data_IF_754204454527
#
_entry.id   IF_754204454527
#
_cell.length_a   1.000
_cell.length_b   1.000
_cell.length_c   1.000
_cell.angle_alpha   90.00
_cell.angle_beta   90.00
_cell.angle_gamma   90.00
#
_symmetry.space_group_name_H-M   'P 1'
#
loop_
_entity.id
_entity.type
_entity.pdbx_description
1 polymer ?
#
# COMPACT_ATOMS: atom_id res chain seq x y z
N UNK A 1 -14.61 -7.80 24.62
CA UNK A 1 -13.49 -7.68 23.84
C UNK A 1 -12.76 -8.69 22.52
N UNK A 2 -12.02 -8.24 22.31
CA UNK A 2 -11.20 -8.59 21.50
C UNK A 2 -10.37 -9.96 21.56
N UNK A 3 -10.52 -10.79 20.84
CA UNK A 3 -9.59 -11.97 20.86
C UNK A 3 -8.15 -11.49 21.28
N UNK A 4 -7.37 -12.42 21.86
CA UNK A 4 -5.97 -11.92 22.26
C UNK A 4 -5.07 -12.41 21.03
N UNK A 5 -5.23 -13.45 20.54
CA UNK A 5 -4.50 -13.73 19.03
C UNK A 5 -4.58 -12.84 18.00
N UNK A 6 -6.06 -11.95 18.07
CA UNK A 6 -5.84 -10.67 17.11
C UNK A 6 -5.11 -9.57 17.35
N UNK A 7 -4.81 -9.11 18.74
CA UNK A 7 -4.29 -8.11 18.98
C UNK A 7 -2.32 -8.49 18.91
N UNK A 8 -1.82 -9.74 18.49
CA UNK A 8 -0.80 -10.01 18.39
C UNK A 8 -0.25 -9.39 16.69
N UNK A 9 -0.67 -9.76 16.11
CA UNK A 9 -0.66 -9.28 14.58
C UNK A 9 0.81 -10.50 14.06
N UNK A 10 0.65 -10.83 12.86
CA UNK A 10 2.17 -11.84 12.24
C UNK A 10 3.03 -10.64 11.57
N UNK A 11 2.91 -9.61 11.80
CA UNK A 11 4.21 -8.65 11.82
C UNK A 11 5.42 -9.01 13.02
N UNK A 12 4.72 -9.15 13.66
CA UNK A 12 5.20 -9.38 14.98
C UNK A 12 7.06 -9.71 14.92
N UNK A 13 7.72 -9.53 15.63
CA UNK A 13 9.37 -10.22 15.49
C UNK A 13 9.57 -9.70 13.67
N UNK A 14 9.10 -9.15 12.80
CA UNK A 14 9.67 -8.64 11.50
C UNK A 14 10.69 -7.31 12.01
N UNK A 15 11.61 -6.96 11.63
CA UNK A 15 12.18 -5.79 11.44
C UNK A 15 11.75 -4.97 9.99
N UNK A 16 11.22 -3.72 10.03
CA UNK A 16 10.43 -3.20 9.19
C UNK A 16 11.43 -1.81 9.08
N UNK A 17 12.21 -1.13 8.03
CA UNK A 17 12.69 -0.47 8.03
C UNK A 17 11.51 0.68 7.99
N UNK A 18 11.81 1.72 8.84
CA UNK A 18 10.32 2.64 8.83
C UNK A 18 9.86 4.22 8.80
N UNK A 19 9.37 4.78 8.28
CA UNK A 19 9.06 6.39 8.54
C UNK A 19 7.81 6.32 8.45
N UNK A 20 7.01 7.40 8.65
CA UNK A 20 6.10 7.39 9.37
C UNK A 20 5.62 6.74 10.59
N UNK A 21 4.42 5.74 11.07
CA UNK A 21 3.84 5.52 12.25
C UNK A 21 3.14 4.21 11.42
N UNK A 22 3.71 2.98 11.71
CA UNK A 22 3.43 1.59 11.71
C UNK A 22 2.09 1.51 12.03
N UNK A 23 1.05 0.14 11.93
CA UNK A 23 -0.13 0.25 12.36
C UNK A 23 -0.01 -0.23 13.73
N UNK A 24 1.25 -1.41 14.17
CA UNK A 24 1.50 -1.75 15.61
C UNK A 24 1.32 -0.21 16.62
N UNK A 25 2.36 0.92 15.84
CA UNK A 25 2.24 2.00 16.94
C UNK A 25 1.13 2.79 16.86
N UNK A 26 0.30 2.66 16.16
CA UNK A 26 -0.98 3.20 15.94
C UNK A 26 -1.99 2.52 16.71
N UNK A 27 -1.73 1.76 16.64
CA UNK A 27 -2.57 0.55 17.15
C UNK A 27 -3.13 0.53 19.02
N UNK A 28 -2.11 1.38 19.53
CA UNK A 28 -2.70 1.45 21.31
C UNK A 28 -2.55 2.65 21.84
N UNK A 29 -3.05 2.76 23.03
CA UNK A 29 -3.01 4.22 23.66
C UNK A 29 -2.89 3.79 25.43
N UNK A 30 -2.60 4.47 26.15
CA UNK A 30 -2.68 4.16 28.01
C UNK A 30 -4.04 3.69 28.10
N UNK A 31 -4.90 4.81 27.99
CA UNK A 31 -6.37 4.68 28.37
C UNK A 31 -6.96 5.70 27.31
N UNK A 32 -8.45 5.39 27.65
CA UNK A 32 -9.36 5.80 26.55
C UNK A 32 -9.46 7.05 25.69
N UNK A 33 -9.25 8.15 26.96
CA UNK A 33 -9.14 9.70 26.41
C UNK A 33 -7.62 10.06 26.06
N UNK A 34 -6.38 8.88 25.81
CA UNK A 34 -5.08 9.36 25.69
C UNK A 34 -5.33 10.07 24.38
N UNK A 35 -4.37 10.99 23.81
CA UNK A 35 -4.09 11.71 23.31
C UNK A 35 -2.86 11.38 22.16
N UNK A 36 -2.06 10.53 23.19
CA UNK A 36 -0.63 10.31 22.33
C UNK A 36 -0.70 8.42 22.26
N UNK A 37 -0.12 8.10 21.22
CA UNK A 37 -0.20 6.89 21.00
C UNK A 37 0.92 6.23 21.98
N UNK A 38 0.77 4.81 22.56
CA UNK A 38 1.45 3.64 23.41
C UNK A 38 2.37 3.05 22.77
N UNK A 39 4.12 3.06 22.70
CA UNK A 39 4.32 1.79 22.21
C UNK A 39 4.74 0.80 23.16
N UNK A 40 4.19 -0.29 22.45
CA UNK A 40 3.66 -1.63 22.73
C UNK A 40 2.25 -2.05 22.80
N UNK A 41 2.07 -3.19 23.79
CA UNK A 41 0.30 -3.78 24.02
C UNK A 41 -0.30 -2.96 25.41
N UNK A 42 -1.21 -2.80 25.31
CA UNK A 42 -2.04 -2.25 26.26
C UNK A 42 -3.24 -2.92 26.25
N UNK A 43 -4.24 -2.36 27.11
CA UNK A 43 -5.10 -2.59 27.41
C UNK A 43 -6.45 -2.21 26.29
N UNK A 44 -5.84 -1.00 25.63
CA UNK A 44 -6.31 -0.33 24.79
C UNK A 44 -6.14 0.11 23.63
N UNK A 45 -7.08 -0.18 22.17
CA UNK A 45 -6.73 -0.03 21.13
C UNK A 45 -7.10 0.94 20.46
N UNK A 46 -6.71 1.84 19.42
CA UNK A 46 -7.35 3.20 19.25
C UNK A 46 -7.98 2.70 17.82
N UNK A 47 -7.81 1.18 16.86
CA UNK A 47 -8.12 0.84 15.94
C UNK A 47 -7.94 -0.72 15.94
N UNK A 48 -8.53 -1.55 15.26
CA UNK A 48 -8.15 -2.88 14.98
C UNK A 48 -7.55 -2.90 13.54
N UNK A 49 -6.57 -3.10 13.14
CA UNK A 49 -5.98 -3.31 11.22
C UNK A 49 -7.16 -4.54 11.13
N UNK A 50 -7.43 -3.98 9.91
CA UNK A 50 -8.56 -4.80 8.63
C UNK A 50 -7.54 -5.40 7.38
N UNK A 51 -6.69 -4.45 6.64
CA UNK A 51 -5.86 -4.58 5.77
C UNK A 51 -5.08 -4.47 6.24
N UNK A 52 -3.40 -4.93 5.04
CA UNK A 52 -2.45 -4.08 4.92
C UNK A 52 -2.64 -4.54 3.31
N UNK A 53 -1.24 -3.57 2.77
CA UNK A 53 -0.78 -3.68 1.63
C UNK A 53 0.46 -3.30 1.72
N UNK A 54 1.52 -3.49 0.60
CA UNK A 54 3.11 -2.61 0.43
C UNK A 54 3.14 -2.36 -1.18
N UNK A 55 2.45 -1.07 -1.69
CA UNK A 55 2.51 -0.42 -2.73
C UNK A 55 3.73 0.36 -3.65
N UNK A 56 3.84 0.17 -4.59
CA UNK A 56 4.68 0.26 -5.76
C UNK A 56 4.44 0.85 -7.12
N UNK A 57 5.57 1.20 -7.82
CA UNK A 57 5.20 0.79 -9.56
C UNK A 57 4.91 0.06 -10.13
N UNK A 58 3.48 0.36 -10.81
CA UNK A 58 2.55 -0.79 -11.96
C UNK A 58 3.66 -0.41 -13.23
N UNK A 59 4.08 -1.38 -14.22
CA UNK A 59 4.23 -0.92 -15.11
C UNK A 59 4.05 -1.80 -16.44
N UNK A 60 4.32 -1.63 -17.65
CA UNK A 60 4.31 -2.31 -19.07
C UNK A 60 5.52 -2.57 -19.24
N UNK A 61 6.02 -4.03 -19.24
CA UNK A 61 7.42 -4.62 -19.38
C UNK A 61 7.70 -4.50 -20.66
N UNK A 62 6.43 -4.88 -21.35
CA UNK A 62 6.66 -4.27 -23.00
C UNK A 62 6.82 -3.60 -23.60
N UNK A 63 6.79 -2.70 -23.17
CA UNK A 63 7.08 -0.72 -23.19
C UNK A 63 7.83 -0.24 -22.72
N UNK A 64 8.41 -0.86 -21.67
CA UNK A 64 9.25 0.01 -20.87
C UNK A 64 10.80 -0.82 -21.01
N UNK A 65 10.48 -2.12 -21.34
CA UNK A 65 11.71 -2.50 -22.33
C UNK A 65 12.36 -3.11 -21.23
N UNK A 66 12.48 -3.14 -19.67
CA UNK A 66 13.43 -3.60 -18.64
C UNK A 66 12.62 -3.91 -17.44
N UNK A 67 13.48 -4.04 -16.23
CA UNK A 67 12.73 -4.22 -15.05
C UNK A 67 13.16 -3.40 -14.26
N UNK A 68 11.57 -2.56 -13.89
CA UNK A 68 11.78 -1.28 -13.34
C UNK A 68 11.56 -1.70 -11.49
N UNK A 69 12.79 -1.38 -11.03
CA UNK A 69 13.42 -1.68 -9.66
C UNK A 69 13.04 -0.79 -8.62
N UNK A 70 13.42 0.42 -9.08
CA UNK A 70 13.87 2.11 -8.28
C UNK A 70 12.66 3.06 -8.79
N UNK A 71 12.25 3.78 -7.63
CA UNK A 71 11.06 4.55 -7.49
C UNK A 71 11.58 5.97 -8.15
N UNK A 72 12.75 5.92 -8.26
CA UNK A 72 13.37 7.32 -9.67
C UNK A 72 12.88 7.02 -11.02
N UNK A 73 12.48 5.79 -11.37
CA UNK A 73 11.99 5.41 -12.31
C UNK A 73 10.64 6.06 -13.17
N UNK A 74 9.88 6.38 -12.08
CA UNK A 74 8.51 6.94 -12.36
C UNK A 74 8.67 8.17 -13.35
N UNK A 75 9.87 8.95 -12.62
CA UNK A 75 10.19 10.64 -12.49
C UNK A 75 11.14 10.63 -13.85
N UNK A 76 11.66 9.23 -14.73
CA UNK A 76 12.70 9.46 -15.43
C UNK A 76 12.20 10.28 -17.05
N UNK A 77 12.81 11.17 -17.13
CA UNK A 77 12.85 11.84 -18.33
C UNK A 77 12.38 10.93 -19.82
N UNK A 78 13.17 9.73 -19.79
CA UNK A 78 12.48 9.15 -21.13
C UNK A 78 11.08 8.51 -21.09
N UNK A 79 10.37 8.55 -19.63
CA UNK A 79 9.25 8.50 -19.80
C UNK A 79 7.80 9.79 -19.75
N UNK A 80 8.42 10.54 -20.57
CA UNK A 80 7.53 12.04 -20.72
C UNK A 80 6.52 11.20 -21.14
N UNK A 81 5.47 11.83 -21.02
CA UNK A 81 4.07 12.17 -21.62
C UNK A 81 3.30 10.61 -21.49
N UNK A 82 4.52 10.15 -21.07
CA UNK A 82 3.10 8.67 -20.75
C UNK A 82 3.96 7.94 -18.90
N UNK A 83 3.94 8.68 -17.90
CA UNK A 83 3.56 8.44 -16.47
C UNK A 83 2.63 8.93 -16.21
N UNK A 84 2.01 8.27 -14.74
CA UNK A 84 1.22 9.03 -13.81
C UNK A 84 1.12 8.92 -12.38
N UNK A 85 0.72 9.47 -11.72
CA UNK A 85 1.02 9.43 -10.64
C UNK A 85 -0.99 9.41 -9.97
N UNK A 86 -0.62 8.92 -8.71
CA UNK A 86 -2.20 8.61 -7.85
C UNK A 86 -2.70 10.28 -7.24
N UNK A 87 -4.15 10.51 -7.42
CA UNK A 87 -4.15 12.11 -7.25
C UNK A 87 -4.87 11.93 -5.68
N UNK A 88 -4.32 11.25 -5.15
CA UNK A 88 -4.67 11.35 -3.42
C UNK A 88 -3.68 12.14 -2.76
N UNK A 89 -3.80 13.23 -2.15
CA UNK A 89 -2.61 14.10 -1.31
C UNK A 89 -1.32 13.21 -0.75
N UNK A 90 -2.44 12.69 0.55
CA UNK A 90 -1.79 12.04 1.39
C UNK A 90 -0.78 10.64 1.22
N UNK A 91 -1.25 10.46 -0.74
CA UNK A 91 -0.54 9.05 -0.80
C UNK A 91 0.13 9.53 -1.96
N UNK A 92 -0.06 10.41 -2.54
CA UNK A 92 0.72 10.70 -4.12
C UNK A 92 1.87 11.31 -3.89
N UNK A 93 1.79 12.08 -2.44
CA UNK A 93 3.16 12.73 -2.17
C UNK A 93 4.08 11.77 -1.49
N UNK A 94 3.48 11.30 -1.29
CA UNK A 94 4.88 10.21 -0.24
C UNK A 94 5.14 9.31 -1.50
N UNK A 95 4.35 8.69 -2.65
CA UNK A 95 5.14 8.30 -4.07
C UNK A 95 6.13 9.15 -4.09
N UNK A 96 5.74 10.49 -5.01
CA UNK A 96 6.54 11.37 -5.16
C UNK A 96 7.76 11.73 -4.37
N UNK A 97 7.91 11.08 -2.84
CA UNK A 97 8.87 11.41 -1.92
C UNK A 97 9.99 10.47 -2.36
N UNK A 98 9.15 9.25 -2.51
CA UNK A 98 9.93 8.36 -2.89
C UNK A 98 10.78 7.94 -4.38
N UNK A 99 10.33 9.01 -4.89
CA UNK A 99 10.99 9.44 -6.10
C UNK A 99 11.99 9.65 -6.34
N UNK A 100 11.67 11.12 -5.69
CA UNK A 100 12.65 12.28 -5.57
C UNK A 100 14.00 11.98 -4.29
N UNK A 101 13.68 10.60 -3.84
CA UNK A 101 14.66 10.42 -2.53
C UNK A 101 15.33 9.19 -3.37
N UNK A 102 14.71 8.24 -4.52
CA UNK A 102 15.35 7.51 -5.00
C UNK A 102 16.78 8.00 -6.20
N UNK A 103 16.05 9.26 -6.68
CA UNK A 103 16.58 10.14 -7.29
C UNK A 103 17.91 10.82 -7.07
N UNK A 104 18.27 10.71 -5.51
CA UNK A 104 18.65 11.74 -4.54
C UNK A 104 19.58 12.74 -4.78
N UNK A 105 17.68 13.70 -5.08
CA UNK A 105 17.40 15.22 -4.42
C UNK A 105 17.30 15.65 -3.56
N UNK A 106 16.85 15.05 -2.29
CA UNK A 106 16.42 14.62 -1.36
C UNK A 106 16.94 13.71 -0.18
N UNK A 107 16.96 14.37 0.62
CA UNK A 107 16.60 13.18 1.67
C UNK A 107 16.03 13.91 2.84
N UNK A 108 14.40 12.58 3.24
CA UNK A 108 13.66 12.94 4.10
C UNK A 108 13.90 12.67 5.42
N UNK A 109 13.48 13.08 6.61
CA UNK A 109 13.74 12.72 7.90
C UNK A 109 12.62 11.85 7.97
N UNK A 110 11.17 12.62 7.48
CA UNK A 110 10.32 11.39 7.70
C UNK A 110 9.21 11.46 6.63
N UNK A 111 9.47 10.32 5.26
CA UNK A 111 8.45 10.45 4.30
C UNK A 111 6.52 10.52 4.87
N UNK A 112 6.75 9.88 6.06
CA UNK A 112 4.98 9.53 6.62
C UNK A 112 4.63 11.08 7.50
N UNK A 113 5.69 11.51 7.60
CA UNK A 113 5.63 13.10 8.87
C UNK A 113 6.36 13.85 7.70
N UNK A 114 5.96 15.17 6.59
CA UNK A 114 7.36 16.07 6.09
C UNK A 114 7.38 17.02 6.82
N UNK A 115 8.48 18.11 7.11
CA UNK A 115 7.98 19.06 7.90
C UNK A 115 7.51 19.32 6.30
N UNK A 116 7.27 21.42 6.53
CA UNK A 116 6.69 21.86 5.67
C UNK A 116 8.03 22.41 4.16
N UNK A 117 8.67 22.35 4.72
CA UNK A 117 10.11 22.79 3.78
C UNK A 117 10.00 21.17 2.58
N UNK A 118 9.96 20.14 3.55
CA UNK A 118 10.30 18.63 2.48
C UNK A 118 9.18 18.57 1.36
N UNK A 119 7.71 18.69 2.15
CA UNK A 119 6.19 19.51 1.26
C UNK A 119 6.92 20.33 0.41
N UNK A 120 7.27 21.72 0.93
CA UNK A 120 7.44 22.26 -0.26
C UNK A 120 8.56 21.77 -1.39
N UNK A 121 9.31 20.92 -1.29
CA UNK A 121 9.99 20.75 -2.05
C UNK A 121 9.68 20.09 -3.35
N UNK A 122 8.91 18.89 -2.49
CA UNK A 122 8.05 17.40 -3.27
C UNK A 122 7.25 18.25 -4.43
N UNK A 123 6.20 19.43 -3.83
CA UNK A 123 5.24 20.40 -4.38
C UNK A 123 5.81 20.55 -5.67
N UNK A 124 7.27 21.35 -5.50
CA UNK A 124 7.68 22.02 -6.67
C UNK A 124 8.28 21.48 -7.78
N UNK A 125 8.85 20.45 -7.06
CA UNK A 125 9.26 19.16 -8.11
C UNK A 125 8.24 18.36 -8.71
N UNK A 126 6.89 18.23 -8.00
CA UNK A 126 5.71 17.53 -8.88
C UNK A 126 5.36 19.02 -9.93
N UNK A 127 5.32 20.38 -9.71
CA UNK A 127 4.86 20.87 -10.15
C UNK A 127 5.90 21.32 -11.55
N UNK A 128 6.67 21.33 -11.58
CA UNK A 128 7.88 21.22 -12.61
C UNK A 128 7.48 19.83 -13.38
N UNK A 129 7.73 18.81 -12.75
CA UNK A 129 7.37 17.20 -13.64
C UNK A 129 6.21 17.98 -14.36
N UNK A 130 4.77 18.48 -13.86
CA UNK A 130 3.45 18.29 -14.52
C UNK A 130 3.87 19.29 -15.48
N UNK A 131 4.22 20.58 -15.22
CA UNK A 131 4.36 22.11 -16.63
C UNK A 131 5.35 21.39 -17.76
N UNK A 132 6.53 20.24 -17.44
CA UNK A 132 7.22 19.71 -18.53
C UNK A 132 6.38 19.03 -19.14
N UNK A 133 5.54 18.67 -18.88
CA UNK A 133 4.63 17.25 -19.53
C UNK A 133 4.82 16.02 -19.62
N UNK A 134 5.95 15.65 -17.87
CA UNK A 134 5.96 14.36 -17.75
C UNK A 134 4.85 13.44 -17.65
N UNK A 135 3.92 13.85 -16.79
CA UNK A 135 2.59 12.97 -16.81
C UNK A 135 1.61 13.51 -17.71
N UNK A 136 1.24 12.32 -18.08
CA UNK A 136 0.37 11.92 -19.24
C UNK A 136 -1.32 12.28 -18.35
N UNK A 137 -1.17 11.78 -17.47
CA UNK A 137 -2.58 11.90 -16.55
C UNK A 137 -2.10 11.97 -15.09
N UNK A 138 -3.10 12.39 -14.17
CA UNK A 138 -3.08 11.93 -12.89
C UNK A 138 -4.73 11.24 -12.55
N UNK A 139 -4.56 10.02 -11.77
CA UNK A 139 -5.85 9.18 -11.41
C UNK A 139 -6.28 8.93 -10.04
N UNK A 140 -7.27 8.89 -9.61
CA UNK A 140 -8.12 9.37 -8.58
C UNK A 140 -8.77 7.62 -8.27
N UNK A 141 -9.24 6.70 -8.75
CA UNK A 141 -10.14 5.81 -8.91
C UNK A 141 -9.01 4.44 -9.20
N UNK A 142 -9.42 3.47 -9.05
CA UNK A 142 -8.91 1.57 -9.28
C UNK A 142 -8.97 1.71 -10.92
N UNK A 143 -10.71 1.51 -11.23
CA UNK A 143 -10.37 1.89 -12.64
C UNK A 143 -9.85 2.52 -13.60
N UNK A 144 -9.32 3.88 -13.36
CA UNK A 144 -8.81 5.18 -14.19
C UNK A 144 -7.64 4.26 -14.33
N UNK A 145 -6.98 3.96 -13.21
CA UNK A 145 -5.19 3.45 -12.91
C UNK A 145 -5.57 2.21 -14.13
N UNK A 146 -6.61 1.33 -13.81
CA UNK A 146 -6.30 0.27 -14.69
C UNK A 146 -6.24 0.37 -16.58
N UNK A 147 -7.28 1.72 -16.94
CA UNK A 147 -7.87 1.81 -18.00
C UNK A 147 -6.51 2.36 -19.09
N UNK A 148 -6.01 3.55 -18.42
CA UNK A 148 -4.81 4.19 -18.49
C UNK A 148 -3.38 3.20 -19.13
N UNK A 149 -3.33 2.29 -17.97
CA UNK A 149 -2.27 0.78 -18.43
C UNK A 149 -2.84 0.28 -19.74
N UNK A 150 -4.45 -0.24 -19.74
CA UNK A 150 -4.44 -0.97 -20.49
C UNK A 150 -4.11 -0.91 -21.97
N UNK A 151 -4.57 1.06 -21.93
CA UNK A 151 -4.62 1.63 -23.14
C UNK A 151 -2.70 1.59 -23.64
N UNK A 152 -2.20 1.82 -22.92
CA UNK A 152 -0.77 1.80 -23.28
C UNK A 152 -1.02 3.37 -23.36
N UNK A 153 -1.75 4.05 -23.16
CA UNK A 153 -1.70 5.76 -22.63
C UNK A 153 -0.96 6.21 -21.27
N UNK A 154 -0.42 5.18 -20.44
CA UNK A 154 0.49 5.05 -19.44
C UNK A 154 1.34 4.07 -19.37
N UNK A 155 2.81 3.73 -19.13
CA UNK A 155 3.22 2.61 -19.30
C UNK A 155 3.59 3.08 -18.30
N UNK A 156 4.29 3.36 -17.31
CA UNK A 156 4.62 3.36 -16.11
C UNK A 156 3.81 4.46 -14.88
N UNK A 157 3.63 3.59 -13.29
CA UNK A 157 2.77 4.82 -12.38
C UNK A 157 2.73 4.39 -11.02
N UNK A 158 2.51 5.08 -9.98
CA UNK A 158 2.38 4.57 -8.81
C UNK A 158 1.03 3.76 -9.29
N UNK A 159 0.77 2.56 -8.67
CA UNK A 159 -0.53 1.45 -8.51
C UNK A 159 -0.98 0.99 -7.36
N UNK A 160 -1.54 0.38 -7.52
CA UNK A 160 -2.06 -0.45 -6.71
C UNK A 160 -2.42 -1.89 -6.82
N UNK A 161 -1.66 -2.87 -6.20
CA UNK A 161 -1.30 -4.06 -6.71
C UNK A 161 -2.40 -4.86 -7.59
N UNK A 162 -3.90 -4.94 -6.69
CA UNK A 162 -4.29 -5.75 -7.27
C UNK A 162 -4.86 -5.08 -9.40
N UNK A 163 -4.67 -3.54 -9.24
CA UNK A 163 -4.72 -3.14 -10.64
C UNK A 163 -4.32 -3.31 -11.64
N UNK A 164 -2.82 -4.19 -11.28
CA UNK A 164 -1.83 -4.84 -12.47
C UNK A 164 -2.49 -6.46 -12.52
N UNK A 165 -3.19 -6.72 -11.62
CA UNK A 165 -3.85 -8.37 -11.97
C UNK A 165 -5.08 -8.06 -12.64
N UNK A 166 -5.79 -6.45 -12.17
CA UNK A 166 -7.04 -6.57 -13.61
C UNK A 166 -6.46 -6.10 -15.04
N UNK A 167 -5.01 -5.76 -15.01
CA UNK A 167 -4.64 -5.64 -16.36
C UNK A 167 -4.46 -6.66 -16.87
N UNK A 168 -3.86 -7.60 -16.54
CA UNK A 168 -3.50 -9.04 -16.92
C UNK A 168 -4.33 -9.62 -17.29
N UNK A 169 -5.62 -9.86 -16.78
CA UNK A 169 -6.83 -10.63 -16.93
C UNK A 169 -7.06 -10.24 -17.96
N UNK A 170 -6.78 -8.83 -18.92
CA UNK A 170 -7.19 -8.81 -20.44
C UNK A 170 -5.91 -9.35 -21.16
N UNK A 171 -5.16 -9.91 -21.02
CA UNK A 171 -3.73 -10.46 -21.69
C UNK A 171 -2.84 -9.02 -21.66
N UNK A 172 -2.83 -8.04 -20.79
CA UNK A 172 -1.91 -7.53 -20.92
C UNK A 172 -1.01 -7.30 -20.46
N UNK A 173 0.28 -7.20 -20.49
CA UNK A 173 1.61 -7.42 -19.72
C UNK A 173 1.43 -6.66 -18.57
N UNK A 174 1.75 -6.89 -17.85
CA UNK A 174 1.88 -5.43 -16.53
C UNK A 174 2.43 -6.16 -15.58
N UNK A 175 3.24 -5.67 -14.70
CA UNK A 175 4.46 -6.09 -13.48
C UNK A 175 4.34 -4.81 -12.48
N UNK A 176 4.28 -5.13 -11.48
CA UNK A 176 3.61 -4.56 -10.11
C UNK A 176 5.61 -4.55 -9.50
N UNK A 177 6.36 -3.43 -9.54
CA UNK A 177 7.78 -3.01 -9.36
C UNK A 177 8.02 -3.77 -8.52
N UNK A 178 9.16 -4.83 -7.93
CA UNK A 178 10.05 -5.36 -6.61
C UNK A 178 11.13 -4.52 -6.41
N UNK A 179 10.09 -3.14 -5.83
CA UNK A 179 11.08 -2.21 -5.03
C UNK A 179 11.56 -2.73 -3.95
N UNK A 180 13.44 -2.95 -3.74
CA UNK A 180 13.67 -3.66 -2.24
C UNK A 180 14.46 -2.43 -1.78
N UNK A 181 14.45 -2.80 -0.60
CA UNK A 181 15.27 -1.71 0.18
C UNK A 181 16.53 -1.57 0.18
N UNK A 182 17.32 -0.38 -0.41
CA UNK A 182 18.71 -0.25 -0.72
C UNK A 182 19.05 0.82 0.08
N UNK A 183 19.94 0.91 0.72
CA UNK A 183 20.65 2.41 1.68
C UNK A 183 19.51 2.77 2.45
N UNK A 184 18.13 2.38 2.71
CA UNK A 184 16.98 2.93 3.01
C UNK A 184 15.89 4.15 2.30
N UNK A 185 15.99 3.85 0.90
CA UNK A 185 16.19 4.85 -0.36
C UNK A 185 15.02 4.07 -0.50
N UNK A 186 15.15 3.15 -1.10
CA UNK A 186 13.98 1.86 -1.46
C UNK A 186 13.03 1.55 -0.72
N UNK A 187 12.02 0.83 -1.15
CA UNK A 187 10.99 -0.10 -0.40
C UNK A 187 9.64 0.37 -0.92
N UNK A 188 8.79 -0.29 -0.66
CA UNK A 188 7.33 -0.34 -0.76
C UNK A 188 6.92 0.53 0.22
N UNK A 189 5.74 1.43 -0.70
CA UNK A 189 5.05 2.01 0.64
C UNK A 189 3.75 1.15 1.47
N UNK A 190 3.70 1.04 2.40
CA UNK A 190 3.29 0.62 3.13
C UNK A 190 1.78 1.06 3.49
N UNK A 191 0.73 0.48 3.65
CA UNK A 191 -0.71 0.93 4.40
C UNK A 191 -1.84 0.36 5.08
N UNK A 192 -2.59 0.66 5.84
CA UNK A 192 -3.05 -0.28 6.88
C UNK A 192 -4.58 0.19 6.78
N UNK A 193 -5.95 -0.74 6.40
CA UNK A 193 -7.18 0.33 7.18
C UNK A 193 -7.19 -0.59 8.75
N UNK A 194 -8.32 0.40 9.23
CA UNK A 194 -8.87 -0.23 10.37
C UNK A 194 -9.80 0.07 10.77
N UNK A 195 -10.52 -0.68 11.67
CA UNK A 195 -12.07 -0.26 12.70
C UNK A 195 -11.89 0.05 13.85
N UNK A 196 -12.53 1.47 13.92
CA UNK A 196 -12.50 1.82 15.67
C UNK A 196 -13.89 1.27 15.90
N UNK A 197 -14.40 1.15 16.90
CA UNK A 197 -15.67 1.46 17.73
C UNK A 197 -16.13 2.90 18.23
N UNK A 198 -17.39 3.15 17.63
CA UNK A 198 -17.87 4.70 17.91
C UNK A 198 -18.06 5.05 19.60
N UNK A 199 -17.84 5.74 20.15
CA UNK A 199 -17.66 6.20 21.28
C UNK A 199 -18.90 6.21 22.64
N UNK A 200 -20.08 6.66 21.11
CA UNK A 200 -21.61 6.59 21.65
C UNK A 200 -21.83 4.98 21.63
N UNK A 201 -21.23 4.01 21.57
CA UNK A 201 -21.91 2.52 21.59
C UNK A 201 -21.81 1.97 22.97
N UNK A 202 -23.24 1.48 23.16
CA UNK A 202 -23.28 0.67 23.93
C UNK A 202 -24.16 -0.59 24.33
N UNK A 203 -24.10 -1.07 25.34
CA UNK A 203 -24.95 -2.35 25.35
C UNK A 203 -25.22 -3.35 24.17
N UNK A 204 -26.24 -3.74 23.97
CA UNK A 204 -26.02 -4.88 22.40
C UNK A 204 -25.26 -4.43 21.22
N UNK A 205 -25.50 -3.07 21.11
CA UNK A 205 -25.27 -2.81 20.17
C UNK A 205 -23.08 -2.64 20.11
N UNK A 206 -22.57 -2.43 21.16
CA UNK A 206 -21.24 -2.47 21.09
C UNK A 206 -21.12 -4.35 21.07
N UNK A 207 -22.00 -4.73 22.33
CA UNK A 207 -21.44 -6.16 21.94
C UNK A 207 -21.66 -6.82 20.46
N UNK A 208 -22.76 -6.56 19.78
CA UNK A 208 -22.57 -6.75 18.43
C UNK A 208 -21.32 -6.49 17.70
N UNK A 209 -21.16 -4.97 17.80
CA UNK A 209 -19.59 -4.61 17.20
C UNK A 209 -18.78 -5.20 17.56
N UNK A 210 -18.40 -5.88 18.79
CA UNK A 210 -17.10 -6.74 18.91
C UNK A 210 -17.01 -7.92 18.62
N UNK A 211 -18.36 -8.52 18.56
CA UNK A 211 -19.06 -9.73 18.07
C UNK A 211 -18.10 -9.52 16.11
N UNK A 212 -19.12 -9.03 15.35
CA UNK A 212 -18.19 -8.09 14.46
C UNK A 212 -17.03 -8.37 14.17
N UNK A 213 -16.39 -7.61 14.60
CA UNK A 213 -14.51 -7.26 15.10
C UNK A 213 -13.66 -8.65 14.98
N UNK A 214 -14.28 -9.80 15.84
CA UNK A 214 -13.87 -10.95 16.31
C UNK A 214 -14.09 -12.01 14.81
N UNK A 215 -15.66 -11.70 14.44
CA UNK A 215 -15.64 -12.20 13.21
C UNK A 215 -15.06 -12.38 12.19
N UNK A 216 -14.32 -11.09 12.01
CA UNK A 216 -13.74 -10.31 10.82
C UNK A 216 -12.45 -10.57 10.58
N UNK A 217 -11.45 -10.64 11.68
CA UNK A 217 -10.30 -11.46 11.92
C UNK A 217 -10.29 -12.70 11.82
N UNK A 218 -11.52 -13.69 12.34
CA UNK A 218 -11.41 -15.13 12.22
C UNK A 218 -10.89 -16.04 11.46
N UNK A 219 -10.39 -15.26 10.20
CA UNK A 219 -9.92 -15.42 9.15
C UNK A 219 -10.39 -16.08 7.77
N UNK A 220 -12.07 -15.80 7.47
CA UNK A 220 -12.63 -15.77 6.41
C UNK A 220 -12.39 -14.39 5.32
N UNK A 221 -12.63 -13.42 6.15
CA UNK A 221 -12.92 -12.41 5.77
C UNK A 221 -11.29 -11.60 5.32
N UNK A 222 -10.21 -12.73 6.02
CA UNK A 222 -8.71 -12.14 5.96
C UNK A 222 -8.35 -13.07 4.52
N UNK A 223 -8.78 -14.57 4.13
CA UNK A 223 -9.21 -15.04 2.88
C UNK A 223 -9.54 -14.24 1.71
N UNK A 224 -10.47 -13.95 2.02
CA UNK A 224 -11.47 -12.82 1.11
C UNK A 224 -10.50 -11.96 0.28
N UNK A 225 -10.04 -11.19 1.09
CA UNK A 225 -9.22 -9.81 1.22
C UNK A 225 -7.68 -10.45 -0.26
N UNK A 226 -7.29 -11.29 0.64
CA UNK A 226 -5.97 -11.90 -0.22
C UNK A 226 -6.15 -12.36 -1.32
N UNK A 227 -7.45 -12.69 -2.09
CA UNK A 227 -7.88 -13.27 -3.42
C UNK A 227 -7.86 -11.93 -4.16
N UNK A 228 -8.07 -10.89 -3.71
CA UNK A 228 -7.88 -9.76 -3.96
C UNK A 228 -6.53 -8.83 -4.25
N UNK A 229 -5.19 -9.51 -3.55
CA UNK A 229 -3.98 -9.28 -3.60
C UNK A 229 -3.74 -8.59 -2.01
N UNK A 230 -4.17 -8.63 -1.48
CA UNK A 230 -4.01 -7.72 0.28
C UNK A 230 -3.66 -8.49 1.02
N UNK A 231 -3.56 -7.97 2.21
CA UNK A 231 -2.93 -8.85 3.41
C UNK A 231 -3.61 -9.07 4.20
N UNK A 232 -4.20 -10.33 4.94
CA UNK A 232 -5.02 -10.06 6.37
C UNK A 232 -4.09 -9.59 7.22
N UNK A 233 -4.77 -9.03 8.25
CA UNK A 233 -4.22 -8.70 9.57
C UNK A 233 -3.46 -9.95 10.84
N UNK A 234 -4.23 -11.10 10.00
CA UNK A 234 -4.32 -12.47 10.56
C UNK A 234 -3.49 -13.82 9.90
N UNK A 235 -2.71 -13.41 9.52
CA UNK A 235 -2.58 -14.65 8.13
C UNK A 235 -2.83 -15.88 8.62
N UNK A 236 -2.59 -16.40 9.77
CA UNK A 236 -2.75 -17.71 10.57
C UNK A 236 -4.51 -18.29 10.31
N UNK A 237 -5.06 -17.13 10.56
CA UNK A 237 -6.32 -17.21 10.97
C UNK A 237 -7.36 -17.39 9.33
N UNK A 238 -6.39 -16.96 8.30
CA UNK A 238 -6.96 -16.91 6.74
C UNK A 238 -6.71 -17.80 6.09
N UNK A 239 -5.19 -18.51 6.53
CA UNK A 239 -5.15 -19.77 6.29
C UNK A 239 -5.90 -21.11 6.04
N UNK A 240 -6.95 -20.75 6.53
CA UNK A 240 -7.73 -21.84 7.21
C UNK A 240 -8.90 -21.67 6.09
N UNK A 241 -9.00 -20.92 5.58
CA UNK A 241 -10.33 -20.62 4.43
C UNK A 241 -9.49 -20.40 3.31
N UNK A 242 -8.13 -20.95 2.74
CA UNK A 242 -7.33 -20.85 1.79
C UNK A 242 -6.81 -22.08 1.12
N UNK A 243 -6.94 -22.37 -0.29
CA UNK A 243 -6.36 -23.48 -0.64
C UNK A 243 -4.81 -23.20 -0.36
N UNK A 244 -3.95 -24.42 -0.61
CA UNK A 244 -2.44 -24.66 -0.67
C UNK A 244 -2.25 -23.55 -2.13
N UNK A 245 -2.70 -23.65 -3.12
CA UNK A 245 -2.40 -22.94 -4.19
C UNK A 245 -2.87 -21.58 -3.91
N UNK A 246 -3.47 -21.16 -3.39
CA UNK A 246 -4.01 -19.46 -2.75
C UNK A 246 -2.64 -19.12 -1.89
N UNK A 247 -2.31 -20.31 -0.98
CA UNK A 247 -1.47 -19.76 0.36
C UNK A 247 -0.23 -19.81 -0.49
N UNK A 248 0.19 -20.73 -1.32
CA UNK A 248 1.61 -20.71 -2.04
C UNK A 248 2.32 -19.48 -2.79
N UNK A 249 0.82 -19.74 -3.02
CA UNK A 249 1.07 -17.81 -4.06
C UNK A 249 0.70 -16.21 -3.25
N UNK A 250 -0.01 -16.29 -3.13
CA UNK A 250 -0.42 -15.18 -1.88
C UNK A 250 0.70 -14.98 -0.99
N UNK A 251 0.90 -16.23 -0.02
CA UNK A 251 1.90 -15.54 1.34
C UNK A 251 3.50 -16.22 0.98
N UNK A 252 3.36 -17.31 0.13
CA UNK A 252 5.28 -17.96 -0.12
C UNK A 252 5.43 -17.46 -0.71
N UNK A 253 5.09 -16.95 -2.00
CA UNK A 253 5.55 -16.34 -3.21
C UNK A 253 6.08 -17.55 -4.05
N UNK A 254 5.80 -18.54 -3.82
CA UNK A 254 5.75 -19.45 -4.59
C UNK A 254 5.22 -19.54 -6.25
N UNK A 255 5.83 -20.41 -7.50
CA UNK A 255 4.83 -20.52 -7.95
C UNK A 255 3.53 -21.12 -8.12
N UNK A 256 2.83 -20.68 -8.69
CA UNK A 256 1.16 -20.89 -8.58
C UNK A 256 0.99 -22.73 -8.81
N UNK A 257 0.69 -23.35 -8.16
CA UNK A 257 0.35 -24.78 -8.56
C UNK A 257 -0.89 -24.95 -9.34
N UNK A 258 -1.84 -23.88 -9.39
CA UNK A 258 -3.15 -23.65 -10.17
C UNK A 258 -3.16 -22.43 -10.74
N UNK A 259 -4.02 -21.97 -11.65
CA UNK A 259 -4.58 -20.74 -11.56
C UNK A 259 -5.03 -20.11 -10.46
N UNK A 260 -4.50 -18.75 -9.63
CA UNK A 260 -5.34 -17.88 -9.14
C UNK A 260 -6.67 -17.31 -9.48
N UNK A 261 -7.98 -16.97 -9.15
CA UNK A 261 -8.76 -16.09 -9.03
C UNK A 261 -9.60 -15.70 -7.96
N UNK A 262 -9.88 -14.47 -8.31
CA UNK A 262 -10.72 -13.79 -7.55
C UNK A 262 -11.72 -14.12 -6.77
N UNK A 263 -12.21 -13.61 -5.93
CA UNK A 263 -13.38 -14.15 -4.17
C UNK A 263 -14.54 -14.66 -5.06
N UNK A 264 -14.56 -14.24 -6.29
CA UNK A 264 -15.94 -14.83 -7.40
C UNK A 264 -15.17 -15.38 -8.18
N UNK A 265 -14.34 -16.37 -8.43
CA UNK A 265 -13.73 -17.21 -9.27
C UNK A 265 -13.63 -16.77 -10.72
N UNK A 266 -13.37 -15.23 -10.83
CA UNK A 266 -12.69 -14.67 -12.17
C UNK A 266 -10.60 -15.24 -12.18
N UNK A 267 -10.49 -15.96 -13.02
CA UNK A 267 -9.12 -15.87 -13.33
C UNK A 267 -8.67 -14.69 -13.24
N UNK A 268 -7.46 -14.40 -12.65
CA UNK A 268 -6.73 -13.35 -12.19
C UNK A 268 -4.81 -13.79 -12.79
N UNK A 269 -4.54 -15.33 -12.18
CA UNK A 269 -3.17 -15.49 -13.12
C UNK A 269 -3.01 -16.99 -13.38
N UNK A 270 -2.16 -17.28 -14.01
CA UNK A 270 -2.02 -18.56 -14.69
C UNK A 270 -1.20 -19.52 -13.99
N UNK A 271 -1.29 -20.89 -14.03
CA UNK A 271 -0.41 -21.87 -12.97
C UNK A 271 1.05 -20.96 -13.34
N UNK A 272 1.99 -21.53 -12.36
CA UNK A 272 3.36 -21.27 -12.92
C UNK A 272 4.23 -19.91 -12.41
N UNK A 273 2.56 -18.77 -12.45
CA UNK A 273 2.96 -17.16 -12.19
C UNK A 273 3.42 -17.13 -10.75
N UNK A 274 4.58 -16.21 -10.40
CA UNK A 274 5.17 -16.10 -9.21
C UNK A 274 4.20 -14.77 -8.50
N UNK A 275 4.02 -14.08 -7.82
CA UNK A 275 3.66 -13.12 -6.88
C UNK A 275 4.85 -11.78 -7.12
N UNK A 276 4.77 -11.18 -7.63
CA UNK A 276 5.80 -9.40 -7.71
C UNK A 276 6.05 -9.14 -6.50
N UNK A 277 7.01 -9.30 -6.11
CA UNK A 277 7.92 -9.26 -5.15
C UNK A 277 8.10 -9.87 -4.00
N UNK A 278 7.59 -10.95 -4.45
CA UNK A 278 7.55 -12.38 -3.78
C UNK A 278 6.76 -12.93 -2.67
N UNK A 279 7.02 -13.61 -1.70
CA UNK A 279 6.47 -13.83 -0.70
C UNK A 279 5.87 -12.40 0.46
N UNK A 280 4.96 -12.63 1.13
CA UNK A 280 3.89 -12.14 2.20
C UNK A 280 5.90 -10.88 2.95
N UNK A 281 6.32 -12.13 3.69
CA UNK A 281 7.22 -11.70 4.60
C UNK A 281 8.47 -10.52 4.00
N UNK A 282 8.87 -11.13 2.35
CA UNK A 282 10.00 -10.17 1.52
C UNK A 282 9.21 -8.84 1.49
N UNK A 283 7.90 -9.02 0.83
CA UNK A 283 7.51 -7.15 0.56
C UNK A 283 7.22 -6.87 1.96
N UNK A 284 6.66 -7.07 3.40
CA UNK A 284 6.43 -6.56 4.47
C UNK A 284 7.47 -6.12 4.53
N UNK A 285 8.74 -6.94 4.90
CA UNK A 285 9.92 -6.64 5.41
C UNK A 285 10.59 -5.17 4.63
N UNK A 286 10.37 -5.39 3.56
CA UNK A 286 11.31 -4.01 2.04
C UNK A 286 10.23 -3.05 2.65
N UNK A 287 9.43 -2.75 3.50
CA UNK A 287 8.16 -1.41 3.79
C UNK A 287 9.36 -0.63 4.11
N UNK A 288 9.75 0.87 3.25
CA UNK A 288 10.44 1.72 3.79
C UNK A 288 9.19 2.63 4.81
N UNK A 289 8.33 3.21 4.46
CA UNK A 289 7.62 4.18 4.90
C UNK A 289 6.16 3.62 5.04
N UNK A 290 5.25 4.41 5.67
CA UNK A 290 3.52 4.09 6.05
C UNK A 290 3.18 4.87 6.07
N UNK A 291 2.10 4.75 5.11
CA UNK A 291 0.98 5.87 5.37
C UNK A 291 -0.01 6.25 6.77
N UNK A 292 0.84 7.98 6.30
CA UNK A 292 -0.22 8.10 8.06
C UNK A 292 -0.91 9.36 7.45
N UNK A 293 -1.71 10.07 8.53
CA UNK A 293 -1.63 11.23 8.50
C UNK A 293 -0.98 12.37 9.16
N UNK A 294 0.19 13.29 8.18
CA UNK A 294 1.20 14.28 9.17
C UNK A 294 0.99 15.49 9.59
N UNK A 295 1.14 15.62 10.29
CA UNK A 295 1.18 17.10 11.47
C UNK A 295 0.68 17.88 10.55
N UNK A 296 0.82 18.26 9.66
CA UNK A 296 1.28 19.09 8.47
C UNK A 296 0.09 19.06 7.10
N UNK A 297 -0.51 18.08 7.38
CA UNK A 297 -1.66 18.02 6.38
C UNK A 297 -2.32 18.99 5.66
N UNK A 298 -3.07 20.21 6.47
CA UNK A 298 -3.63 20.86 5.77
C UNK A 298 -2.82 21.83 5.19
N UNK A 299 -1.72 22.08 5.85
CA UNK A 299 -0.28 22.53 4.58
C UNK A 299 -0.23 21.83 3.03
N UNK A 300 0.24 20.37 3.52
CA UNK A 300 0.26 19.23 2.60
C UNK A 300 -0.84 19.19 1.17
N UNK A 301 -2.05 19.38 1.83
CA UNK A 301 -3.11 19.38 0.99
C UNK A 301 -3.46 20.87 -0.01
N UNK A 302 -3.17 21.76 0.69
CA UNK A 302 -2.59 22.75 0.06
C UNK A 302 -2.22 23.04 -0.47
N UNK A 303 -0.34 22.43 -1.16
CA UNK A 303 0.62 22.75 -1.57
C UNK A 303 0.46 21.30 -2.80
N UNK A 304 -0.73 20.28 -2.19
CA UNK A 304 -1.04 19.47 -3.77
C UNK A 304 -2.05 20.24 -4.49
N UNK A 305 -3.20 20.69 -3.81
CA UNK A 305 -3.51 21.34 -4.47
C UNK A 305 -3.28 22.29 -5.76
N UNK A 306 -1.70 23.21 -5.64
CA UNK A 306 -1.39 24.00 -6.20
C UNK A 306 -0.74 23.04 -7.07
N UNK A 307 -0.19 21.78 -6.82
CA UNK A 307 0.19 20.93 -7.94
C UNK A 307 -1.03 20.34 -9.06
N UNK A 308 -1.82 20.18 -8.45
CA UNK A 308 -3.47 20.10 -9.19
C UNK A 308 -3.72 20.82 -10.27
N UNK A 309 -3.51 22.52 -9.95
CA UNK A 309 -3.68 23.32 -10.76
C UNK A 309 -2.93 24.16 -11.69
N UNK A 310 -2.06 23.29 -11.58
CA UNK A 310 -0.30 23.56 -12.23
C UNK A 310 -0.29 23.09 -13.74
#
# INVERSE_FOLDING_TARGET
NILPIFTKGELEGHKIPRQGISPYEAMYVEKPDATELHEGVTDWMTFLPQVYNADSIGYRPDLVGHEVTEWKELIDPKFKGKAAILDVPAIGIMDAALCFESAGLITYGNKGNMTKKEIDFTSEKLIELKKSGHFRATWTTFDQSVQLMAAGEVIIQSMWSPAVAAVRVKDIPCVYAPVNVKNGKEGYRGWCNGMALMKHLSGKKLDAAYEYLNWYLSGWQGAFVSRYGYYSPVPSTAKKFMTDTEWAYWYEGKPAPGPISDPYGVPMEKAGTVRDGGSFVKRVTNISCWNTLMDEAAYMNKRWNDFKVA
#
